data_IF_752508552223
#
_entry.id   IF_752508552223
#
_cell.length_a   1.000
_cell.length_b   1.000
_cell.length_c   1.000
_cell.angle_alpha   90.00
_cell.angle_beta   90.00
_cell.angle_gamma   90.00
#
_symmetry.space_group_name_H-M   'P 1'
#
loop_
_entity.id
_entity.type
_entity.pdbx_description
1 polymer ?
#
# COMPACT_ATOMS: atom_id res chain seq x y z
N UNK A 1 10.24 17.16 -9.88
CA UNK A 1 10.91 17.93 -9.21
C UNK A 1 11.57 19.58 -8.77
N UNK A 2 12.29 19.72 -9.67
CA UNK A 2 12.92 21.03 -9.40
C UNK A 2 11.92 21.89 -7.99
N UNK A 3 10.68 22.37 -8.10
CA UNK A 3 10.10 22.78 -7.63
C UNK A 3 9.60 22.31 -6.11
N UNK A 4 9.65 20.53 -6.23
CA UNK A 4 9.54 20.23 -4.65
C UNK A 4 11.41 20.67 -3.74
N UNK A 5 12.26 20.31 -4.64
CA UNK A 5 13.52 20.73 -4.04
C UNK A 5 13.78 22.15 -3.74
N UNK A 6 13.68 22.64 -4.42
CA UNK A 6 13.47 24.16 -4.02
C UNK A 6 12.68 24.50 -2.65
N UNK A 7 11.29 24.38 -2.39
CA UNK A 7 10.63 24.28 -1.47
C UNK A 7 10.92 23.59 -0.24
N UNK A 8 11.33 22.69 -0.45
CA UNK A 8 12.23 21.29 0.82
C UNK A 8 14.06 22.39 1.14
N UNK A 9 14.44 22.51 0.24
CA UNK A 9 15.67 23.72 0.91
C UNK A 9 15.81 24.71 1.43
N UNK A 10 14.30 25.72 1.13
CA UNK A 10 14.35 27.14 1.31
C UNK A 10 13.42 26.35 2.72
N UNK A 11 12.58 25.93 2.82
CA UNK A 11 11.84 25.46 4.31
C UNK A 11 13.25 24.98 4.99
N UNK A 12 14.03 24.34 4.71
CA UNK A 12 14.57 23.52 6.12
C UNK A 12 16.25 23.93 5.75
N UNK A 13 17.06 24.59 4.87
CA UNK A 13 18.35 25.15 4.63
C UNK A 13 19.51 23.63 4.98
N UNK A 14 18.77 22.67 4.43
CA UNK A 14 19.87 21.58 4.53
C UNK A 14 20.02 21.28 3.00
N UNK A 15 21.09 20.44 2.90
CA UNK A 15 21.09 19.56 1.58
C UNK A 15 20.28 19.18 1.30
N UNK A 16 19.83 19.07 0.15
CA UNK A 16 18.64 17.94 -0.46
C UNK A 16 19.04 17.25 -1.32
N UNK A 17 18.83 15.82 -1.55
CA UNK A 17 19.74 14.67 -2.66
C UNK A 17 18.36 14.28 -3.10
N UNK A 18 17.69 14.98 -4.58
CA UNK A 18 16.80 14.42 -5.07
C UNK A 18 16.77 13.50 -5.94
N UNK A 19 15.88 12.33 -5.48
CA UNK A 19 15.36 11.12 -6.17
C UNK A 19 13.81 11.07 -6.74
N UNK A 20 13.94 10.72 -8.22
CA UNK A 20 12.80 10.35 -8.54
C UNK A 20 12.00 9.31 -8.54
N UNK A 21 11.84 8.36 -8.17
CA UNK A 21 11.15 7.18 -8.19
C UNK A 21 9.54 6.48 -9.11
N UNK A 22 9.85 6.08 -10.29
CA UNK A 22 9.09 6.11 -11.17
C UNK A 22 8.64 4.54 -11.20
N UNK A 23 7.15 4.54 -11.17
CA UNK A 23 6.54 3.00 -11.04
C UNK A 23 5.25 2.68 -12.02
N UNK A 24 5.78 3.29 -12.90
CA UNK A 24 4.36 3.36 -14.09
C UNK A 24 5.14 1.88 -14.73
N UNK A 25 4.20 1.25 -15.78
CA UNK A 25 4.24 0.27 -16.24
C UNK A 25 5.02 0.34 -17.44
N UNK A 26 4.36 1.39 -18.16
CA UNK A 26 4.96 1.32 -19.62
C UNK A 26 4.94 3.14 -19.86
N UNK A 27 5.66 3.68 -20.76
CA UNK A 27 6.57 3.20 -21.36
C UNK A 27 7.80 2.90 -20.47
N UNK A 28 8.64 2.00 -21.51
CA UNK A 28 9.91 1.77 -20.83
C UNK A 28 11.68 2.61 -21.28
N UNK A 29 11.15 3.62 -22.09
CA UNK A 29 11.78 4.65 -22.14
C UNK A 29 12.60 5.48 -21.29
N UNK A 30 13.86 5.51 -21.11
CA UNK A 30 14.77 6.31 -20.31
C UNK A 30 14.29 7.26 -19.74
N UNK A 31 13.70 8.04 -18.75
CA UNK A 31 13.27 9.27 -18.14
C UNK A 31 14.81 9.98 -17.97
N UNK A 32 14.66 11.47 -18.49
CA UNK A 32 15.79 12.09 -18.07
C UNK A 32 16.17 12.36 -16.35
N UNK A 33 17.21 12.19 -16.17
CA UNK A 33 17.61 13.27 -14.33
C UNK A 33 17.80 14.31 -14.56
N UNK A 34 17.50 14.99 -15.45
CA UNK A 34 17.58 16.64 -15.38
C UNK A 34 16.48 17.22 -15.72
N UNK A 35 16.86 18.66 -15.54
CA UNK A 35 15.58 19.90 -15.66
C UNK A 35 16.41 20.65 -16.13
N UNK A 36 16.12 21.99 -16.92
CA UNK A 36 17.27 22.66 -17.26
C UNK A 36 16.06 23.76 -17.85
N UNK A 37 16.36 25.08 -17.99
CA UNK A 37 15.95 26.18 -18.82
C UNK A 37 16.83 26.74 -19.72
N UNK A 38 16.86 26.99 -20.90
CA UNK A 38 18.37 27.44 -21.91
C UNK A 38 17.43 28.24 -22.39
N UNK A 39 17.73 29.57 -22.69
CA UNK A 39 17.54 30.46 -23.74
C UNK A 39 18.86 30.43 -25.04
N UNK A 40 18.39 30.61 -26.26
CA UNK A 40 19.37 30.66 -26.71
C UNK A 40 21.30 31.86 -26.79
N UNK A 41 21.00 32.56 -26.03
CA UNK A 41 22.48 33.09 -25.33
C UNK A 41 22.41 32.51 -23.99
N UNK A 42 21.60 31.70 -23.14
CA UNK A 42 22.45 31.38 -22.01
C UNK A 42 21.37 30.34 -21.42
N UNK A 43 22.15 29.02 -20.54
CA UNK A 43 21.72 28.28 -20.00
C UNK A 43 21.19 28.70 -18.09
N UNK A 44 19.99 29.04 -18.07
CA UNK A 44 19.63 29.77 -16.89
C UNK A 44 19.57 28.77 -15.70
N UNK A 45 19.43 27.25 -15.78
CA UNK A 45 18.73 26.82 -14.60
C UNK A 45 19.55 25.24 -15.32
N UNK A 46 20.00 24.19 -14.25
CA UNK A 46 20.80 23.42 -14.77
C UNK A 46 19.94 22.29 -13.26
N UNK A 47 19.50 21.62 -13.45
CA UNK A 47 18.69 20.97 -12.31
C UNK A 47 18.97 19.35 -12.04
N UNK A 48 20.27 18.63 -12.01
CA UNK A 48 20.03 17.53 -11.84
C UNK A 48 19.14 16.77 -10.61
N UNK A 49 19.26 15.61 -11.11
CA UNK A 49 18.41 14.42 -9.59
C UNK A 49 18.35 12.86 -10.33
N UNK A 50 18.46 12.36 -9.12
CA UNK A 50 18.52 11.19 -9.50
C UNK A 50 16.94 10.36 -10.10
N UNK A 51 17.07 9.56 -11.43
CA UNK A 51 15.72 8.43 -11.74
C UNK A 51 16.08 7.44 -10.95
N UNK A 52 15.01 6.98 -10.67
CA UNK A 52 14.87 5.38 -10.40
C UNK A 52 13.68 4.60 -10.87
N UNK A 53 13.67 4.45 -12.29
CA UNK A 53 12.74 3.64 -12.92
C UNK A 53 12.91 2.84 -12.99
N UNK A 54 11.61 1.67 -12.11
CA UNK A 54 11.40 0.83 -11.84
C UNK A 54 11.38 -0.44 -12.74
N UNK A 55 10.40 -0.11 -13.85
CA UNK A 55 9.78 -1.11 -14.96
C UNK A 55 11.46 -1.19 -16.02
N UNK A 56 12.25 -0.27 -15.37
CA UNK A 56 13.49 -0.85 -16.29
C UNK A 56 14.64 -1.76 -15.20
N UNK A 57 14.30 -1.80 -14.16
CA UNK A 57 14.93 -2.54 -13.45
C UNK A 57 14.76 -4.05 -13.76
N UNK A 58 15.89 -4.98 -13.11
CA UNK A 58 15.57 -6.27 -13.15
C UNK A 58 15.55 -6.78 -11.21
N UNK A 59 14.45 -7.26 -11.27
CA UNK A 59 13.93 -7.87 -9.90
C UNK A 59 15.00 -8.89 -9.58
N UNK A 60 15.43 -9.99 -10.65
CA UNK A 60 16.70 -10.99 -10.34
C UNK A 60 17.57 -10.30 -9.48
N UNK A 61 17.86 -9.05 -9.86
CA UNK A 61 19.58 -8.25 -9.58
C UNK A 61 19.22 -7.88 -8.18
N UNK A 62 18.40 -8.20 -7.26
CA UNK A 62 18.26 -7.76 -6.06
C UNK A 62 17.58 -8.66 -5.08
N UNK A 63 17.65 -10.11 -5.42
CA UNK A 63 17.63 -11.40 -4.50
C UNK A 63 18.86 -11.16 -3.49
N UNK A 64 19.53 -10.86 -3.51
CA UNK A 64 20.31 -11.08 -2.05
C UNK A 64 20.04 -9.47 -1.54
N UNK A 65 19.65 -8.51 -1.80
CA UNK A 65 19.25 -7.18 -1.00
C UNK A 65 19.39 -7.46 0.79
N UNK A 66 19.83 -6.34 0.90
CA UNK A 66 19.67 -6.32 2.52
C UNK A 66 18.86 -5.16 2.60
N UNK A 67 18.43 -4.76 1.63
CA UNK A 67 17.53 -3.40 1.61
C UNK A 67 15.85 -3.67 1.54
N UNK A 68 14.70 -3.27 2.12
CA UNK A 68 13.76 -3.81 2.50
C UNK A 68 12.82 -2.79 1.65
N UNK A 69 13.30 -1.89 1.39
CA UNK A 69 12.56 -1.18 0.03
C UNK A 69 12.91 -1.58 -1.10
N UNK A 70 14.17 -2.53 -1.30
CA UNK A 70 14.34 -2.81 -2.53
C UNK A 70 13.18 -4.49 -2.67
N UNK A 71 13.17 -5.10 -1.53
CA UNK A 71 11.94 -6.04 -1.56
C UNK A 71 10.79 -5.65 -1.92
N UNK A 72 10.49 -4.69 -1.28
CA UNK A 72 8.93 -3.81 -1.68
C UNK A 72 8.79 -3.46 -3.03
N UNK A 73 10.00 -2.99 -3.14
CA UNK A 73 9.88 -2.36 -5.01
C UNK A 73 9.97 -3.45 -6.40
N UNK A 74 10.31 -4.89 -6.03
CA UNK A 74 10.65 -5.95 -7.04
C UNK A 74 9.24 -6.03 -7.27
N UNK A 75 8.48 -5.70 -6.81
CA UNK A 75 6.92 -5.74 -7.64
C UNK A 75 6.25 -5.16 -8.63
N UNK A 76 7.20 -3.63 -8.18
CA UNK A 76 6.88 -2.77 -9.90
C UNK A 76 8.00 -2.38 -10.87
N UNK A 77 9.03 -3.74 -10.62
CA UNK A 77 10.13 -3.52 -11.74
C UNK A 77 9.79 -4.56 -12.86
N UNK A 78 10.87 -4.75 -13.54
CA UNK A 78 10.71 -5.33 -14.47
C UNK A 78 10.26 -6.72 -14.28
N UNK A 79 8.83 -6.89 -13.82
CA UNK A 79 8.05 -8.60 -14.18
C UNK A 79 7.77 -8.80 -15.17
N UNK A 80 7.53 -10.01 -15.63
CA UNK A 80 6.96 -10.96 -16.65
C UNK A 80 5.55 -11.78 -16.16
N UNK A 81 4.76 -11.53 -16.74
CA UNK A 81 4.16 -12.14 -16.22
C UNK A 81 3.75 -13.60 -16.06
N UNK A 82 4.82 -14.53 -16.17
CA UNK A 82 5.04 -15.98 -15.79
C UNK A 82 5.87 -15.72 -14.09
N UNK A 83 6.44 -14.73 -14.37
CA UNK A 83 7.66 -14.37 -13.05
C UNK A 83 6.66 -14.06 -11.93
N UNK A 84 5.25 -13.80 -12.04
CA UNK A 84 4.91 -12.97 -10.64
C UNK A 84 4.51 -13.79 -9.64
N UNK A 85 4.20 -14.91 -9.57
CA UNK A 85 4.10 -15.85 -8.34
C UNK A 85 6.03 -15.76 -7.59
N UNK A 86 6.94 -16.07 -8.76
CA UNK A 86 8.12 -16.09 -7.85
C UNK A 86 8.42 -14.77 -7.46
N UNK A 87 8.40 -13.98 -8.38
CA UNK A 87 8.47 -12.11 -7.63
C UNK A 87 8.06 -11.94 -6.19
N UNK A 88 6.70 -12.62 -6.02
CA UNK A 88 5.61 -12.58 -4.38
C UNK A 88 6.73 -13.35 -4.12
N UNK A 89 7.07 -14.52 -3.93
CA UNK A 89 7.49 -15.81 -3.33
C UNK A 89 9.20 -14.83 -2.58
N UNK A 90 9.59 -14.00 -3.83
CA UNK A 90 11.01 -13.93 -3.20
C UNK A 90 11.16 -12.43 -2.08
N UNK A 91 10.15 -11.66 -2.86
CA UNK A 91 9.93 -10.24 -2.07
C UNK A 91 9.35 -11.24 -0.44
N UNK A 92 8.63 -11.53 -0.26
CA UNK A 92 8.31 -12.40 1.14
C UNK A 92 9.04 -12.90 2.05
N UNK A 93 10.38 -13.84 1.11
CA UNK A 93 11.13 -14.61 1.25
C UNK A 93 12.28 -13.44 2.29
N UNK A 94 12.77 -12.33 1.03
CA UNK A 94 13.54 -11.37 1.69
C UNK A 94 12.85 -10.77 2.86
N UNK A 95 11.95 -10.37 3.09
CA UNK A 95 11.25 -9.99 4.33
C UNK A 95 11.26 -10.30 5.03
N UNK A 96 11.00 -11.55 5.65
CA UNK A 96 11.02 -12.71 6.48
C UNK A 96 12.82 -12.46 6.94
N UNK A 97 13.68 -12.40 6.13
CA UNK A 97 15.17 -13.36 6.05
C UNK A 97 15.51 -11.39 7.11
N UNK A 98 15.04 -10.47 6.50
CA UNK A 98 15.92 -8.60 6.96
C UNK A 98 15.37 -9.04 8.67
N UNK A 99 14.10 -9.36 8.77
CA UNK A 99 13.72 -9.51 10.70
C UNK A 99 13.73 -7.82 10.91
N UNK A 100 12.29 -7.55 9.87
CA UNK A 100 12.38 -5.82 10.36
C UNK A 100 10.98 -6.20 11.59
N UNK A 101 11.43 -4.75 12.10
CA UNK A 101 10.31 -4.67 12.95
C UNK A 101 8.90 -4.79 13.03
N UNK A 102 7.87 -5.54 13.53
CA UNK A 102 6.26 -5.96 13.33
C UNK A 102 5.47 -4.68 12.20
N UNK A 103 5.65 -3.31 12.81
CA UNK A 103 5.50 -2.27 12.20
C UNK A 103 5.84 -2.07 10.58
N UNK A 104 6.84 -1.83 10.55
CA UNK A 104 7.64 -2.31 8.86
C UNK A 104 6.73 -3.20 8.18
N UNK A 105 7.36 -4.56 8.86
CA UNK A 105 6.88 -5.90 8.28
C UNK A 105 5.77 -5.75 7.34
N UNK A 106 4.73 -5.66 8.48
CA UNK A 106 3.04 -5.27 8.16
C UNK A 106 3.28 -4.36 6.90
N UNK A 107 3.49 -3.15 6.61
CA UNK A 107 3.75 -1.96 5.96
C UNK A 107 4.08 -2.63 4.82
N UNK A 108 5.36 -2.91 4.35
CA UNK A 108 5.96 -3.72 2.85
C UNK A 108 5.10 -5.02 2.58
N UNK A 109 5.21 -6.08 3.56
CA UNK A 109 3.62 -6.91 2.76
C UNK A 109 2.61 -6.91 2.26
N UNK A 110 1.47 -5.16 3.45
CA UNK A 110 0.50 -4.90 2.43
C UNK A 110 0.86 -4.15 1.33
N UNK A 111 2.56 -3.42 1.06
CA UNK A 111 2.75 -2.45 -0.60
C UNK A 111 2.56 -4.07 -1.28
N UNK A 112 3.71 -5.08 -1.25
CA UNK A 112 3.63 -6.16 -2.29
C UNK A 112 2.43 -6.72 -2.41
N UNK A 113 1.45 -6.79 -1.40
CA UNK A 113 0.20 -7.45 -1.76
C UNK A 113 -0.76 -6.32 -2.46
N UNK A 114 -0.53 -5.15 -2.43
CA UNK A 114 -1.35 -3.94 -2.90
C UNK A 114 -1.09 -4.17 -4.71
N UNK A 115 0.34 -3.97 -4.87
CA UNK A 115 0.78 -3.70 -6.37
C UNK A 115 0.59 -5.39 -6.97
N UNK A 116 0.59 -6.43 -6.64
CA UNK A 116 1.09 -7.92 -6.84
C UNK A 116 0.25 -8.82 -6.10
N UNK A 117 -1.12 -8.55 -6.66
CA UNK A 117 -2.37 -9.38 -6.12
C UNK A 117 -2.45 -10.32 -6.90
N UNK A 118 -2.84 -11.72 -6.11
CA UNK A 118 -3.10 -12.92 -6.89
C UNK A 118 -4.25 -13.22 -6.97
N UNK A 119 -4.87 -13.88 -8.29
CA UNK A 119 -5.93 -14.53 -8.35
C UNK A 119 -6.49 -15.62 -7.54
N UNK A 120 -7.37 -16.73 -7.41
CA UNK A 120 -7.59 -17.95 -7.05
C UNK A 120 -6.94 -18.99 -7.59
N UNK A 121 -6.45 -19.46 -8.42
CA UNK A 121 -5.99 -20.20 -9.16
C UNK A 121 -4.16 -19.73 -8.59
N UNK A 122 -3.68 -18.71 -8.90
CA UNK A 122 -2.58 -17.85 -8.78
C UNK A 122 -1.99 -18.45 -7.37
N UNK A 123 -2.72 -18.28 -6.93
CA UNK A 123 -2.83 -18.81 -5.28
C UNK A 123 -2.30 -19.87 -4.63
N UNK A 124 -3.19 -20.50 -5.36
CA UNK A 124 -2.99 -22.47 -5.17
C UNK A 124 -1.50 -22.16 -5.85
N UNK A 125 -1.06 -21.99 -6.69
CA UNK A 125 -0.14 -22.30 -7.50
C UNK A 125 1.02 -21.85 -6.76
N UNK A 126 1.41 -20.56 -6.11
CA UNK A 126 2.04 -19.93 -4.86
C UNK A 126 2.33 -20.97 -3.59
N UNK A 127 1.30 -21.08 -3.08
CA UNK A 127 1.61 -21.82 -2.01
C UNK A 127 2.03 -23.45 -2.75
N UNK A 128 2.04 -23.84 -3.66
CA UNK A 128 2.68 -24.76 -4.20
C UNK A 128 4.31 -24.48 -4.41
N UNK A 129 4.25 -23.80 -4.73
CA UNK A 129 5.76 -22.55 -5.07
C UNK A 129 6.49 -22.94 -3.69
N UNK A 130 5.61 -22.16 -2.89
CA UNK A 130 6.39 -21.92 -1.67
C UNK A 130 6.88 -23.29 -0.61
N UNK A 131 6.10 -24.27 -0.97
CA UNK A 131 6.49 -25.66 -0.66
C UNK A 131 7.43 -26.18 -1.43
N UNK A 132 7.87 -26.09 -2.14
CA UNK A 132 8.84 -26.57 -2.95
C UNK A 132 10.04 -25.85 -3.51
N UNK A 133 10.03 -24.58 -3.27
CA UNK A 133 11.46 -23.49 -3.79
C UNK A 133 11.55 -22.71 -2.10
N UNK A 134 10.42 -22.69 -1.29
CA UNK A 134 11.28 -22.01 -0.11
C UNK A 134 12.00 -22.89 1.02
N UNK A 135 12.99 -22.69 1.87
CA UNK A 135 13.28 -23.45 3.23
C UNK A 135 11.61 -23.13 4.51
N UNK A 136 11.50 -24.56 4.88
CA UNK A 136 10.34 -24.89 6.18
C UNK A 136 10.18 -23.16 6.54
N UNK A 137 11.77 -22.99 7.41
CA UNK A 137 11.32 -21.71 8.78
C UNK A 137 10.88 -20.67 7.94
N UNK A 138 11.48 -20.58 6.67
CA UNK A 138 10.96 -19.52 6.10
C UNK A 138 9.54 -19.27 5.69
N UNK A 139 9.26 -20.82 4.87
CA UNK A 139 7.72 -20.66 4.46
C UNK A 139 6.82 -20.48 5.45
N UNK A 140 7.02 -20.95 6.87
CA UNK A 140 6.10 -21.24 8.38
C UNK A 140 6.08 -19.45 8.30
N UNK A 141 7.37 -18.40 8.10
CA UNK A 141 6.82 -17.04 8.54
C UNK A 141 6.00 -16.57 7.59
N UNK A 142 6.78 -16.74 5.91
CA UNK A 142 5.68 -16.18 5.50
C UNK A 142 4.29 -16.89 5.45
N UNK A 143 3.99 -17.90 5.44
CA UNK A 143 2.58 -17.97 6.24
C UNK A 143 1.68 -17.37 6.75
N UNK A 144 2.13 -17.04 7.90
CA UNK A 144 2.32 -15.96 9.14
C UNK A 144 1.88 -14.58 8.38
N UNK A 145 2.89 -14.28 7.57
CA UNK A 145 2.69 -12.75 7.80
C UNK A 145 1.67 -12.50 6.14
N UNK A 146 0.83 -13.54 5.48
CA UNK A 146 0.01 -13.86 4.45
C UNK A 146 -1.12 -13.74 5.16
N UNK A 147 -1.26 -14.71 6.25
CA UNK A 147 -2.32 -14.93 6.85
C UNK A 147 -3.25 -13.85 7.73
N UNK A 148 -2.25 -13.41 8.68
CA UNK A 148 -2.33 -12.10 9.10
C UNK A 148 -2.71 -10.98 8.86
N UNK A 149 -2.27 -10.67 7.30
CA UNK A 149 -2.71 -9.55 6.63
C UNK A 149 -4.14 -10.15 6.11
N UNK A 150 -4.17 -11.00 5.52
CA UNK A 150 -5.87 -11.56 4.90
C UNK A 150 -7.04 -11.18 6.27
N UNK A 151 -6.44 -11.55 7.13
CA UNK A 151 -7.69 -11.57 8.68
C UNK A 151 -7.46 -10.03 9.05
N UNK A 152 -6.65 -9.39 9.31
CA UNK A 152 -6.68 -7.78 9.15
C UNK A 152 -7.97 -7.34 7.83
N UNK A 153 -7.36 -7.46 6.50
CA UNK A 153 -8.11 -7.01 5.26
C UNK A 153 -9.51 -7.11 5.29
N UNK A 154 -9.70 -8.61 5.87
CA UNK A 154 -11.28 -8.92 6.15
C UNK A 154 -12.08 -8.21 7.17
N UNK A 155 -11.51 -7.99 8.28
CA UNK A 155 -11.79 -7.01 9.48
C UNK A 155 -12.34 -5.89 9.12
N UNK A 156 -11.09 -5.04 8.38
CA UNK A 156 -10.86 -3.97 8.02
C UNK A 156 -12.44 -3.46 7.24
N UNK A 157 -12.54 -4.73 5.92
CA UNK A 157 -13.74 -4.87 5.10
C UNK A 157 -14.96 -5.03 5.73
N UNK A 158 -15.25 -5.94 6.51
CA UNK A 158 -16.36 -5.65 7.36
C UNK A 158 -16.67 -4.82 7.89
N UNK A 159 -15.86 -3.98 8.88
CA UNK A 159 -15.95 -2.74 9.60
C UNK A 159 -16.09 -1.21 8.14
N UNK A 160 -15.70 -1.27 7.66
CA UNK A 160 -15.71 -0.63 5.87
C UNK A 160 -17.78 -0.61 5.70
N UNK A 161 -17.63 -2.24 5.37
CA UNK A 161 -18.80 -2.31 4.81
C UNK A 161 -19.95 -2.30 5.86
N UNK A 162 -19.99 -2.29 7.54
CA UNK A 162 -20.65 -1.92 8.35
C UNK A 162 -21.15 -0.36 8.61
N UNK A 163 -19.85 0.52 8.16
CA UNK A 163 -20.00 2.08 8.45
C UNK A 163 -20.75 2.38 7.03
N UNK A 164 -20.50 1.87 5.92
CA UNK A 164 -20.79 2.22 4.53
C UNK A 164 -23.00 1.84 4.82
N UNK A 165 -23.10 0.75 5.45
CA UNK A 165 -24.41 0.37 5.32
C UNK A 165 -24.98 1.45 6.69
N UNK A 166 -24.49 1.45 7.45
CA UNK A 166 -25.25 2.96 8.77
C UNK A 166 -25.63 3.86 7.97
N UNK A 167 -24.30 4.81 7.70
CA UNK A 167 -24.53 5.62 6.93
C UNK A 167 -25.60 5.89 6.10
N UNK A 168 -25.76 4.98 5.25
CA UNK A 168 -26.66 4.69 3.99
C UNK A 168 -28.26 4.45 4.66
N UNK A 169 -28.54 3.86 5.19
CA UNK A 169 -29.49 3.35 6.16
C UNK A 169 -29.74 5.07 6.59
N UNK A 170 -29.24 5.42 7.81
CA UNK A 170 -29.56 6.65 8.07
C UNK A 170 -29.67 7.86 7.71
N UNK A 171 -28.65 8.15 6.46
CA UNK A 171 -29.38 8.70 5.16
C UNK A 171 -30.43 9.09 4.69
N UNK A 172 -31.07 7.21 4.39
CA UNK A 172 -32.16 7.35 3.91
C UNK A 172 -33.43 7.44 4.93
N UNK A 173 -33.13 7.30 6.35
CA UNK A 173 -34.47 7.31 7.54
C UNK A 173 -34.42 9.01 7.36
N UNK A 174 -32.88 9.72 7.88
CA UNK A 174 -33.15 11.14 8.38
C UNK A 174 -33.02 11.76 7.53
N UNK A 175 -32.49 11.87 6.12
CA UNK A 175 -31.95 12.82 5.05
C UNK A 175 -31.10 13.31 5.14
N UNK A 176 -30.85 13.75 6.10
CA UNK A 176 -29.14 14.59 6.55
C UNK A 176 -29.03 14.28 7.96
N UNK A 177 -27.96 14.17 7.54
CA UNK A 177 -26.60 13.49 8.53
C UNK A 177 -25.86 14.38 9.25
N UNK A 178 -25.62 14.98 10.35
CA UNK A 178 -24.83 15.89 10.79
C UNK A 178 -23.68 15.57 10.59
N UNK A 179 -22.56 16.04 10.51
CA UNK A 179 -20.73 15.72 9.96
C UNK A 179 -20.48 15.14 11.30
N UNK A 180 -20.62 15.64 12.44
CA UNK A 180 -20.22 15.25 14.10
C UNK A 180 -20.50 13.78 13.86
N UNK A 181 -21.43 13.45 14.01
CA UNK A 181 -22.56 12.01 13.27
C UNK A 181 -21.75 10.92 12.68
N UNK A 182 -21.54 11.78 11.72
CA UNK A 182 -20.25 10.95 10.05
C UNK A 182 -18.70 10.57 10.55
N UNK A 183 -18.40 11.39 11.65
CA UNK A 183 -16.96 11.58 12.48
C UNK A 183 -17.01 10.35 13.40
N UNK A 184 -17.87 10.26 14.36
CA UNK A 184 -18.44 9.52 15.31
C UNK A 184 -18.16 8.08 15.13
N UNK A 185 -19.03 8.26 13.36
CA UNK A 185 -19.64 6.73 13.21
C UNK A 185 -17.66 6.14 12.26
N UNK A 186 -17.23 6.89 11.72
CA UNK A 186 -16.11 6.52 11.12
C UNK A 186 -14.87 6.43 12.33
N UNK A 187 -15.00 6.61 13.72
CA UNK A 187 -14.15 6.57 14.61
C UNK A 187 -14.38 5.18 15.95
N UNK A 188 -15.76 4.69 14.96
CA UNK A 188 -16.19 3.65 15.78
C UNK A 188 -15.73 2.21 15.88
N UNK A 189 -15.70 1.51 17.04
CA UNK A 189 -14.78 0.00 16.98
C UNK A 189 -16.35 -0.81 16.41
N UNK A 190 -16.07 -1.93 15.85
CA UNK A 190 -17.16 -2.55 15.02
C UNK A 190 -18.39 -3.12 15.59
N UNK A 191 -18.36 -3.91 16.90
CA UNK A 191 -19.49 -4.41 17.82
C UNK A 191 -20.35 -3.37 18.45
N UNK A 192 -19.72 -2.08 18.33
CA UNK A 192 -21.18 -1.12 18.02
C UNK A 192 -21.74 -0.29 16.78
N UNK A 193 -20.69 -0.80 15.74
CA UNK A 193 -21.61 -0.74 14.60
C UNK A 193 -22.69 -1.43 14.14
N UNK A 194 -22.65 -2.65 14.56
CA UNK A 194 -23.40 -3.79 14.60
C UNK A 194 -25.56 -3.32 15.46
N UNK A 195 -24.74 -3.05 16.27
CA UNK A 195 -25.47 -2.69 17.11
C UNK A 195 -26.39 -0.84 16.89
N UNK A 196 -25.38 0.14 15.99
CA UNK A 196 -26.14 0.93 15.44
C UNK A 196 -26.97 0.43 14.53
N UNK A 197 -26.49 -0.23 13.91
CA UNK A 197 -27.59 -1.02 12.36
C UNK A 197 -28.88 -1.05 13.00
N UNK A 198 -28.58 -2.14 14.08
CA UNK A 198 -29.97 -2.74 14.35
C UNK A 198 -30.81 -1.89 15.07
N UNK A 199 -30.46 -0.96 15.96
CA UNK A 199 -31.06 0.24 16.77
C UNK A 199 -31.90 1.06 15.53
N UNK A 200 -31.58 1.53 14.04
CA UNK A 200 -31.62 2.52 13.44
C UNK A 200 -33.20 1.52 12.86
N UNK A 201 -33.05 0.31 12.95
CA UNK A 201 -34.93 -0.48 12.58
C UNK A 201 -35.76 0.55 13.20
N UNK A 202 -35.75 0.50 14.64
CA UNK A 202 -36.64 0.66 15.49
C UNK A 202 -36.53 2.47 16.04
N UNK A 203 -35.38 2.86 16.02
CA UNK A 203 -35.15 4.21 15.99
C UNK A 203 -36.42 5.33 15.67
N UNK A 204 -36.68 6.01 16.62
CA UNK A 204 -37.74 7.60 15.72
C UNK A 204 -37.14 8.62 15.86
N UNK A 205 -35.91 8.70 16.18
CA UNK A 205 -34.76 9.79 16.07
C UNK A 205 -33.16 9.54 15.94
N UNK A 206 -32.55 10.16 15.30
CA UNK A 206 -31.12 10.20 15.01
C UNK A 206 -30.48 9.99 16.44
N UNK A 207 -31.11 10.63 17.47
CA UNK A 207 -30.35 10.34 18.53
C UNK A 207 -30.44 8.74 19.27
N UNK A 208 -31.81 8.55 19.11
CA UNK A 208 -32.22 7.28 19.77
C UNK A 208 -31.46 5.80 19.31
N UNK A 209 -30.80 6.45 18.05
CA UNK A 209 -29.60 5.15 17.09
C UNK A 209 -28.23 4.82 18.12
N UNK A 210 -28.11 5.99 18.93
CA UNK A 210 -26.77 5.80 19.05
C UNK A 210 -26.92 5.42 20.66
N UNK A 211 -27.85 5.18 21.45
CA UNK A 211 -28.08 5.15 22.52
C UNK A 211 -27.58 3.79 23.17
N UNK A 212 -26.65 3.54 24.13
CA UNK A 212 -26.18 2.67 24.56
C UNK A 212 -27.06 1.79 25.83
N UNK A 213 -27.64 0.77 25.08
CA UNK A 213 -28.63 -0.12 26.44
C UNK A 213 -27.60 -1.02 27.06
#
# INVERSE_FOLDING_TARGET
>A
MFKYFARLHEKHGLPVYPVAVLSYDLPRTREPGHYAIDFPDRKILDFQFRTLQLNRLYWRDYLDSRNPVASALMVKMAVAHQDRLRVKAECLRLLVTLKLDPARTRFISGFIDTYLRLGQEETELFDALLKTEIPLTEQEKIMELTTSWKEEGLRQGMQQGETTALKRLLTRRFKTIPPEVLMRIEQTVPGQLEAWIENTLDAATLEDVFKEH
#
